data_IF_183107255251
#
_entry.id   IF_183107255251
#
_cell.length_a   1.000
_cell.length_b   1.000
_cell.length_c   1.000
_cell.angle_alpha   90.00
_cell.angle_beta   90.00
_cell.angle_gamma   90.00
#
_symmetry.space_group_name_H-M   'P 1'
#
loop_
_entity.id
_entity.type
_entity.pdbx_description
1 polymer ?
#
# COMPACT_ATOMS: atom_id res chain seq x y z
N UNK A 1 -6.30 -22.06 -8.73
CA UNK A 1 -5.11 -21.09 -8.82
C UNK A 1 -4.33 -20.96 -7.95
N UNK A 2 -2.82 -20.90 -7.99
CA UNK A 2 -1.78 -20.99 -6.76
C UNK A 2 -2.13 -19.76 -5.97
N UNK A 3 -2.44 -20.27 -4.63
CA UNK A 3 -1.71 -19.38 -3.40
C UNK A 3 -0.66 -19.48 -2.89
N UNK A 4 0.28 -18.27 -2.57
CA UNK A 4 1.71 -18.71 -2.05
C UNK A 4 1.55 -18.14 -0.77
N UNK A 5 2.75 -19.17 -0.26
CA UNK A 5 2.72 -19.05 1.11
C UNK A 5 4.37 -19.12 1.42
N UNK A 6 4.42 -18.02 2.39
CA UNK A 6 5.80 -17.40 2.82
C UNK A 6 5.93 -17.72 3.89
N UNK A 7 7.38 -19.10 4.72
CA UNK A 7 7.26 -19.31 5.76
C UNK A 7 8.40 -19.13 6.21
N UNK A 8 8.96 -17.98 7.27
CA UNK A 8 10.08 -17.78 7.81
C UNK A 8 11.30 -16.71 6.79
N UNK A 9 10.83 -16.55 6.00
CA UNK A 9 11.20 -16.24 4.96
C UNK A 9 12.51 -15.03 5.21
N UNK A 10 13.88 -15.08 5.22
CA UNK A 10 14.78 -14.32 5.34
C UNK A 10 15.33 -14.05 4.39
N UNK A 11 16.05 -12.40 3.79
CA UNK A 11 17.10 -12.02 3.25
C UNK A 11 18.07 -11.26 3.63
N UNK A 12 19.37 -12.04 3.78
CA UNK A 12 20.46 -10.95 4.44
C UNK A 12 21.32 -10.96 3.22
N UNK A 13 22.65 -9.68 3.11
CA UNK A 13 23.27 -9.35 2.61
C UNK A 13 24.74 -9.44 3.16
N UNK A 14 25.68 -10.31 3.96
CA UNK A 14 26.65 -10.00 5.23
C UNK A 14 25.86 -9.48 6.17
N UNK A 15 25.88 -8.23 6.59
CA UNK A 15 25.10 -7.56 8.29
C UNK A 15 24.00 -6.97 7.73
N UNK A 16 23.53 -6.90 6.48
CA UNK A 16 22.02 -6.40 6.53
C UNK A 16 21.37 -7.66 6.00
N UNK A 17 19.98 -6.76 6.84
CA UNK A 17 18.87 -7.74 6.87
C UNK A 17 18.16 -7.18 5.97
N UNK A 18 17.42 -8.11 4.84
CA UNK A 18 16.50 -6.80 3.95
C UNK A 18 15.47 -7.46 4.32
N UNK A 19 15.23 -8.60 4.19
CA UNK A 19 14.02 -8.99 4.46
C UNK A 19 13.81 -9.77 5.86
N UNK A 20 13.22 -9.81 7.14
CA UNK A 20 13.41 -10.41 8.30
C UNK A 20 12.38 -11.56 8.49
N UNK A 21 12.37 -12.84 9.05
CA UNK A 21 11.04 -13.45 8.94
C UNK A 21 9.82 -13.69 8.59
N UNK A 22 9.77 -12.81 7.38
CA UNK A 22 8.96 -12.58 6.83
C UNK A 22 7.54 -13.87 6.77
N UNK A 23 6.22 -14.01 7.07
CA UNK A 23 5.35 -14.93 6.96
C UNK A 23 4.13 -14.41 6.51
N UNK A 24 3.52 -14.65 5.70
CA UNK A 24 2.80 -13.91 4.53
C UNK A 24 1.60 -15.26 4.08
N UNK A 25 0.35 -15.44 3.54
CA UNK A 25 -0.29 -16.00 2.80
C UNK A 25 -1.07 -15.30 1.82
N UNK A 26 -0.79 -15.10 0.43
CA UNK A 26 -1.87 -14.80 -0.54
C UNK A 26 -2.49 -15.71 -0.92
N UNK A 27 -3.69 -15.10 -0.81
CA UNK A 27 -4.68 -15.99 -1.65
C UNK A 27 -4.85 -15.98 -2.67
N UNK A 28 -5.57 -17.30 -3.47
CA UNK A 28 -6.04 -17.35 -5.12
C UNK A 28 -6.31 -16.16 -5.20
N UNK A 29 -6.02 -15.38 -6.45
CA UNK A 29 -6.94 -13.90 -6.73
C UNK A 29 -6.62 -13.33 -6.37
N UNK A 30 -6.22 -12.71 -5.53
CA UNK A 30 -5.96 -11.30 -4.63
C UNK A 30 -4.98 -10.68 -5.57
N UNK A 31 -5.19 -9.54 -5.36
CA UNK A 31 -4.27 -8.27 -5.83
C UNK A 31 -3.64 -7.51 -4.48
N UNK A 32 -2.82 -8.40 -4.39
CA UNK A 32 -1.47 -7.75 -3.18
C UNK A 32 -0.51 -7.17 -3.63
N UNK A 33 -0.38 -6.09 -2.71
CA UNK A 33 0.56 -4.57 -2.29
C UNK A 33 1.12 -4.56 -1.51
N UNK A 34 2.83 -4.79 -1.86
CA UNK A 34 3.95 -4.93 -0.62
C UNK A 34 4.05 -2.90 -1.26
N UNK A 35 4.26 -2.53 0.21
CA UNK A 35 4.24 -1.13 0.59
C UNK A 35 5.10 -0.88 1.69
N UNK A 36 5.46 0.02 1.21
CA UNK A 36 7.15 0.85 2.63
C UNK A 36 7.32 1.67 2.20
N UNK A 37 8.64 2.32 2.78
CA UNK A 37 9.50 3.27 2.03
C UNK A 37 10.51 2.45 1.23
N UNK A 38 11.21 3.51 0.74
CA UNK A 38 12.53 2.92 -0.23
C UNK A 38 13.52 2.02 0.65
N UNK A 39 13.53 1.13 -0.17
CA UNK A 39 14.67 -0.05 0.75
C UNK A 39 14.40 -0.81 1.66
N UNK A 40 13.27 -0.87 2.22
CA UNK A 40 12.68 -1.59 3.26
C UNK A 40 12.42 -3.17 2.81
N UNK A 41 12.59 -3.48 2.01
CA UNK A 41 12.18 -5.01 1.20
C UNK A 41 11.60 -5.33 0.50
N UNK A 42 10.33 -4.90 -0.32
CA UNK A 42 9.42 -5.17 -1.40
C UNK A 42 10.07 -5.72 -2.07
N UNK A 43 10.77 -5.08 -2.95
CA UNK A 43 11.28 -5.57 -4.44
C UNK A 43 12.26 -7.05 -3.85
N UNK A 44 12.62 -6.89 -2.91
CA UNK A 44 13.55 -7.66 -2.32
C UNK A 44 12.58 -8.99 -2.36
N UNK A 45 11.25 -9.27 -1.68
CA UNK A 45 10.09 -9.91 -1.20
C UNK A 45 9.76 -10.18 -2.18
N UNK A 46 9.59 -9.41 -3.87
CA UNK A 46 9.19 -9.90 -4.81
C UNK A 46 9.65 -10.62 -5.92
N UNK A 47 11.34 -10.83 -5.75
CA UNK A 47 12.21 -11.04 -5.93
C UNK A 47 12.65 -12.57 -5.81
N UNK A 48 12.27 -12.45 -4.58
CA UNK A 48 12.65 -13.89 -3.77
C UNK A 48 11.06 -14.52 -4.38
N UNK A 49 9.96 -14.40 -4.35
CA UNK A 49 8.64 -15.26 -4.63
C UNK A 49 8.95 -15.49 -6.42
N UNK A 50 9.51 -14.78 -6.73
CA UNK A 50 9.43 -15.09 -8.28
C UNK A 50 10.69 -15.77 -8.45
N UNK A 51 11.81 -16.28 -7.65
CA UNK A 51 13.33 -16.44 -7.98
C UNK A 51 14.20 -15.99 -8.98
N UNK A 52 14.27 -14.86 -8.47
CA UNK A 52 14.96 -13.39 -9.45
C UNK A 52 16.25 -13.42 -8.04
N UNK A 53 15.35 -13.73 -6.58
CA UNK A 53 16.62 -13.65 -5.94
C UNK A 53 16.44 -14.35 -4.91
N UNK A 54 17.51 -15.02 -4.52
CA UNK A 54 17.38 -16.56 -3.48
C UNK A 54 17.70 -15.94 -2.06
N UNK A 55 16.47 -16.64 -1.16
CA UNK A 55 16.69 -16.33 0.36
C UNK A 55 17.56 -16.92 0.76
N UNK A 56 17.89 -16.22 2.19
CA UNK A 56 19.30 -16.66 2.93
C UNK A 56 18.49 -17.78 3.85
N UNK A 57 17.13 -17.81 4.26
CA UNK A 57 16.16 -19.54 4.80
C UNK A 57 14.71 -19.15 4.84
N UNK A 58 14.33 -19.61 5.32
CA UNK A 58 12.29 -20.14 5.05
C UNK A 58 12.41 -21.02 3.88
N UNK A 59 11.42 -21.11 3.86
CA UNK A 59 10.20 -21.43 2.67
C UNK A 59 9.48 -20.62 1.81
N UNK A 60 8.82 -21.12 0.86
CA UNK A 60 8.12 -20.78 -0.39
C UNK A 60 7.40 -21.66 -0.77
N UNK A 61 5.98 -21.61 -1.30
CA UNK A 61 5.36 -22.33 -1.93
C UNK A 61 4.78 -21.54 -2.53
N UNK A 62 3.92 -22.25 -4.05
CA UNK A 62 3.07 -21.69 -5.00
C UNK A 62 2.43 -23.09 -5.26
N UNK A 63 0.86 -22.66 -4.88
CA UNK A 63 0.09 -24.20 -5.23
C UNK A 63 0.38 -25.07 -4.30
N UNK A 64 0.75 -26.09 -4.81
CA UNK A 64 1.04 -27.47 -4.03
C UNK A 64 2.81 -27.57 -4.25
N UNK A 65 3.47 -26.55 -4.76
CA UNK A 65 4.80 -27.02 -4.99
C UNK A 65 5.59 -25.95 -4.33
N UNK A 66 6.49 -26.33 -3.59
CA UNK A 66 7.53 -26.06 -2.75
C UNK A 66 8.69 -25.50 -4.09
N UNK A 67 8.95 -24.36 -3.59
CA UNK A 67 9.34 -23.45 -4.99
C UNK A 67 10.71 -22.95 -4.64
N UNK A 68 11.23 -22.60 -3.19
CA UNK A 68 12.22 -23.09 -2.55
C UNK A 68 11.95 -22.98 -0.92
N UNK A 69 13.12 -23.71 -0.33
CA UNK A 69 13.15 -24.40 1.01
C UNK A 69 14.84 -24.96 1.45
N UNK A 70 14.90 -23.79 2.37
CA UNK A 70 16.33 -23.57 2.65
C UNK A 70 16.55 -25.01 3.07
N UNK A 71 15.98 -25.67 3.99
CA UNK A 71 16.35 -27.07 4.43
C UNK A 71 16.40 -28.30 3.60
N UNK A 72 15.63 -28.11 2.84
CA UNK A 72 15.60 -29.27 1.80
C UNK A 72 16.46 -28.99 0.87
N UNK A 73 17.04 -27.85 0.80
CA UNK A 73 17.94 -27.63 -0.06
C UNK A 73 17.31 -27.43 -1.71
N UNK A 74 16.17 -26.99 -1.63
CA UNK A 74 14.83 -26.87 -2.78
C UNK A 74 15.32 -25.33 -3.58
N UNK A 75 15.64 -25.14 -4.93
CA UNK A 75 15.68 -23.54 -5.13
C UNK A 75 15.03 -23.51 -6.64
N UNK A 76 14.02 -23.27 -6.99
CA UNK A 76 13.36 -23.83 -8.56
C UNK A 76 13.76 -22.77 -8.67
N UNK A 77 14.06 -22.78 -10.36
CA UNK A 77 14.47 -21.64 -10.91
C UNK A 77 12.64 -20.44 -11.68
N UNK A 78 12.83 -19.21 -12.01
CA UNK A 78 12.02 -18.67 -11.92
C UNK A 78 11.02 -19.14 -13.19
N UNK A 79 11.80 -19.77 -14.32
CA UNK A 79 11.19 -20.19 -15.71
C UNK A 79 10.15 -21.46 -15.53
N UNK A 80 10.49 -21.81 -14.20
CA UNK A 80 9.66 -23.06 -13.91
C UNK A 80 8.33 -22.75 -12.55
N UNK A 81 8.47 -21.64 -12.42
CA UNK A 81 7.26 -21.16 -11.55
C UNK A 81 6.05 -20.77 -11.76
N UNK A 82 6.22 -21.01 -12.99
CA UNK A 82 5.02 -20.30 -13.72
C UNK A 82 4.24 -19.10 -13.49
N UNK A 83 5.16 -18.16 -12.96
CA UNK A 83 4.59 -16.54 -13.28
C UNK A 83 5.48 -15.69 -14.38
N UNK A 84 4.02 -14.36 -14.48
CA UNK A 84 4.68 -13.36 -15.14
C UNK A 84 5.76 -12.74 -14.12
N UNK A 85 6.08 -11.79 -14.84
CA UNK A 85 7.33 -10.59 -13.83
C UNK A 85 7.42 -9.40 -15.01
N UNK A 86 6.84 -8.02 -14.02
CA UNK A 86 6.79 -6.82 -14.71
C UNK A 86 7.88 -6.13 -14.52
N UNK A 87 8.99 -5.96 -14.92
CA UNK A 87 10.05 -4.98 -14.25
C UNK A 87 9.51 -3.77 -14.26
N UNK A 88 10.11 -2.44 -13.49
CA UNK A 88 9.80 -0.87 -13.32
C UNK A 88 10.36 -0.90 -14.42
N UNK A 89 11.46 -0.77 -15.54
CA UNK A 89 11.75 -0.13 -16.52
C UNK A 89 11.31 -1.14 -17.78
N UNK A 90 10.22 -1.52 -17.44
CA UNK A 90 9.58 -2.31 -18.61
C UNK A 90 10.31 -3.59 -19.46
N UNK A 91 11.80 -3.59 -19.98
CA UNK A 91 12.67 -4.74 -19.97
C UNK A 91 11.86 -4.44 -21.20
N UNK A 92 11.04 -3.85 -21.96
CA UNK A 92 10.87 -4.09 -23.41
C UNK A 92 12.11 -4.70 -24.81
N UNK A 93 12.20 -5.44 -25.19
CA UNK A 93 13.37 -5.50 -26.69
C UNK A 93 13.28 -4.60 -27.52
N UNK A 94 14.62 -3.42 -27.53
CA UNK A 94 14.37 -2.34 -28.70
C UNK A 94 14.48 -3.39 -30.49
N UNK A 95 15.25 -3.29 -30.60
CA UNK A 95 15.28 -4.60 -31.78
C UNK A 95 13.78 -4.90 -31.72
N UNK A 96 13.21 -4.97 -31.37
CA UNK A 96 11.83 -5.92 -31.50
C UNK A 96 10.30 -5.16 -31.88
N UNK A 97 9.89 -5.08 -32.39
CA UNK A 97 8.52 -4.80 -32.90
C UNK A 97 6.82 -4.80 -31.76
N UNK A 98 6.37 -4.23 -31.30
CA UNK A 98 5.48 -4.63 -30.21
C UNK A 98 4.89 -6.01 -30.66
N UNK A 99 4.51 -6.26 -31.54
CA UNK A 99 3.58 -7.57 -31.34
C UNK A 99 4.85 -8.60 -31.10
N UNK A 100 6.28 -8.55 -31.75
CA UNK A 100 7.27 -9.42 -31.58
C UNK A 100 7.64 -9.51 -29.88
N UNK A 101 7.64 -8.60 -29.18
CA UNK A 101 7.56 -8.27 -27.92
C UNK A 101 7.14 -9.26 -27.29
N UNK A 102 5.27 -9.12 -27.83
CA UNK A 102 4.15 -9.80 -26.76
C UNK A 102 4.41 -11.48 -27.44
N UNK A 103 4.74 -11.77 -28.59
CA UNK A 103 4.64 -13.21 -28.96
C UNK A 103 6.00 -14.07 -28.69
N UNK A 104 6.98 -13.18 -28.26
CA UNK A 104 8.15 -14.00 -28.35
C UNK A 104 8.04 -14.82 -27.06
N UNK A 105 7.59 -14.70 -25.95
CA UNK A 105 7.35 -15.58 -24.85
C UNK A 105 6.22 -17.15 -25.29
N UNK A 106 5.54 -16.68 -26.37
CA UNK A 106 4.91 -17.71 -26.80
C UNK A 106 5.40 -18.96 -27.55
N UNK A 107 6.03 -18.19 -28.60
CA UNK A 107 6.84 -18.82 -29.25
C UNK A 107 8.18 -19.25 -28.70
N UNK A 108 8.80 -19.55 -27.83
CA UNK A 108 9.40 -19.95 -26.73
C UNK A 108 8.95 -21.06 -26.03
N UNK A 109 7.24 -21.06 -25.99
CA UNK A 109 6.43 -21.91 -25.30
C UNK A 109 5.79 -22.89 -26.28
N UNK A 110 6.65 -22.87 -27.64
CA UNK A 110 6.25 -23.40 -28.87
C UNK A 110 5.11 -24.05 -28.98
N UNK A 111 4.02 -22.44 -28.93
CA UNK A 111 2.27 -22.67 -29.23
C UNK A 111 2.51 -22.52 -30.81
N UNK A 112 1.50 -23.20 -31.19
CA UNK A 112 1.23 -23.23 -32.96
C UNK A 112 0.93 -21.73 -33.02
N UNK A 113 1.36 -21.69 -34.57
CA UNK A 113 1.40 -20.36 -35.47
C UNK A 113 -0.03 -19.37 -35.26
N UNK A 114 -1.05 -20.10 -35.05
CA UNK A 114 -2.45 -19.76 -35.04
C UNK A 114 -2.78 -19.48 -33.68
N UNK A 115 -2.58 -20.09 -32.42
CA UNK A 115 -2.54 -19.83 -31.28
C UNK A 115 -2.28 -18.36 -30.28
N UNK A 116 -0.52 -18.45 -31.25
CA UNK A 116 0.28 -16.96 -31.38
C UNK A 116 -0.57 -15.85 -31.59
N UNK A 117 -0.80 -15.74 -33.07
CA UNK A 117 -1.65 -14.77 -33.55
C UNK A 117 -2.73 -14.47 -32.84
N UNK A 118 -3.76 -15.36 -32.52
CA UNK A 118 -5.10 -15.23 -31.85
C UNK A 118 -4.72 -14.68 -30.92
N UNK A 119 -4.08 -15.32 -29.04
CA UNK A 119 -3.15 -14.78 -28.23
C UNK A 119 -3.02 -13.19 -28.74
N UNK A 120 -2.05 -12.97 -29.51
CA UNK A 120 -1.45 -11.52 -29.31
C UNK A 120 -2.79 -10.53 -29.54
N UNK A 121 -3.47 -11.19 -30.80
CA UNK A 121 -4.77 -10.14 -31.31
C UNK A 121 -5.52 -9.46 -29.82
N UNK A 122 -5.90 -10.88 -29.18
CA UNK A 122 -6.53 -10.72 -27.58
C UNK A 122 -6.07 -9.60 -26.76
N UNK A 123 -4.99 -9.94 -26.11
CA UNK A 123 -3.89 -9.41 -25.55
C UNK A 123 -3.72 -7.77 -25.80
N UNK A 124 -4.00 -7.64 -27.11
CA UNK A 124 -3.52 -6.15 -28.27
C UNK A 124 -4.78 -5.23 -27.50
N UNK A 125 -5.67 -6.12 -27.99
CA UNK A 125 -7.17 -5.43 -28.25
C UNK A 125 -7.66 -5.21 -26.60
N UNK A 126 -7.14 -5.64 -25.67
CA UNK A 126 -7.47 -5.75 -24.49
C UNK A 126 -7.25 -4.54 -23.91
N UNK A 127 -5.82 -3.96 -24.13
CA UNK A 127 -4.48 -2.85 -23.73
C UNK A 127 -4.44 -2.16 -24.49
N UNK A 128 -5.85 -2.06 -25.65
CA UNK A 128 -5.52 -1.24 -26.47
C UNK A 128 -4.31 -0.72 -27.26
N UNK A 129 -3.46 -1.42 -27.56
CA UNK A 129 -1.95 -1.45 -28.61
C UNK A 129 -2.37 -1.53 -29.92
N UNK A 130 -3.56 -2.27 -30.72
CA UNK A 130 -3.39 -2.84 -31.85
C UNK A 130 -2.53 -2.29 -33.03
N UNK A 131 -2.99 -0.99 -32.73
CA UNK A 131 -2.35 0.11 -34.06
C UNK A 131 -0.96 0.31 -33.60
N UNK A 132 -0.57 -0.48 -32.80
CA UNK A 132 1.06 0.07 -32.98
C UNK A 132 1.68 -1.28 -33.23
N UNK A 133 0.96 -2.75 -33.36
CA UNK A 133 1.78 -3.95 -33.79
C UNK A 133 3.21 -3.85 -34.27
N UNK A 134 3.28 -2.73 -35.70
CA UNK A 134 4.43 -2.62 -36.02
C UNK A 134 5.81 -1.98 -35.61
N UNK A 135 5.41 -1.13 -34.60
CA UNK A 135 6.23 -0.25 -34.09
C UNK A 135 7.38 -0.56 -33.32
N UNK A 136 7.92 -0.05 -32.78
CA UNK A 136 9.21 -0.26 -32.12
C UNK A 136 9.22 0.42 -30.97
N UNK A 137 9.98 -0.07 -29.56
CA UNK A 137 9.65 0.60 -28.47
C UNK A 137 9.89 2.13 -28.15
N UNK A 138 10.59 2.57 -29.29
CA UNK A 138 11.42 3.70 -28.98
C UNK A 138 10.61 4.88 -29.69
N UNK A 139 9.34 3.96 -30.38
CA UNK A 139 8.16 4.95 -31.15
C UNK A 139 7.01 5.25 -30.02
N UNK A 140 7.46 5.10 -28.96
CA UNK A 140 6.12 4.69 -28.08
C UNK A 140 6.37 5.82 -27.17
N UNK A 141 5.29 5.76 -26.50
CA UNK A 141 5.32 6.95 -24.98
C UNK A 141 5.32 5.83 -24.00
N UNK A 142 5.86 6.32 -22.65
CA UNK A 142 6.04 5.88 -21.75
C UNK A 142 4.85 4.94 -21.40
N UNK A 143 3.40 5.39 -21.39
CA UNK A 143 1.95 4.41 -21.30
C UNK A 143 2.00 3.49 -22.12
N UNK A 144 2.05 3.75 -23.26
CA UNK A 144 2.13 2.68 -24.64
C UNK A 144 3.07 1.57 -24.25
N UNK A 145 4.73 1.66 -23.93
CA UNK A 145 5.65 0.50 -23.36
C UNK A 145 5.00 -0.04 -22.30
N UNK A 146 4.20 0.39 -21.20
CA UNK A 146 3.89 -0.07 -20.15
C UNK A 146 2.99 -1.10 -20.57
N UNK A 147 2.02 -1.03 -21.49
CA UNK A 147 0.98 -1.34 -21.97
C UNK A 147 1.44 -2.90 -22.66
N UNK A 148 2.39 -2.71 -23.78
CA UNK A 148 3.14 -4.02 -24.57
C UNK A 148 3.60 -4.12 -23.21
N UNK A 149 4.47 -3.73 -22.52
CA UNK A 149 5.33 -4.80 -21.20
C UNK A 149 4.00 -5.32 -20.54
N UNK A 150 3.03 -5.10 -20.21
CA UNK A 150 1.91 -5.88 -19.51
C UNK A 150 1.49 -6.95 -20.64
N UNK A 151 1.08 -6.74 -21.54
CA UNK A 151 0.90 -7.31 -23.14
C UNK A 151 1.82 -8.79 -23.10
N UNK A 152 2.72 -8.52 -23.04
CA UNK A 152 3.92 -9.24 -23.27
C UNK A 152 3.91 -10.36 -21.95
N UNK A 153 3.54 -10.13 -20.90
CA UNK A 153 3.71 -10.77 -19.31
C UNK A 153 2.41 -11.57 -19.19
N UNK A 154 1.03 -10.87 -19.84
CA UNK A 154 -0.13 -11.56 -19.51
C UNK A 154 -0.04 -12.56 -21.04
N UNK A 155 0.51 -12.61 -22.14
CA UNK A 155 0.41 -13.03 -23.38
C UNK A 155 0.42 -14.51 -23.03
N UNK A 156 1.38 -15.11 -22.38
CA UNK A 156 1.39 -16.71 -21.86
C UNK A 156 0.46 -17.31 -21.08
N UNK A 157 -0.59 -16.43 -20.43
CA UNK A 157 -1.48 -16.58 -19.21
C UNK A 157 -0.54 -17.10 -17.67
N UNK A 158 0.14 -16.27 -17.44
CA UNK A 158 0.65 -16.58 -15.99
C UNK A 158 -0.67 -16.39 -14.96
N UNK A 159 -0.31 -17.46 -13.83
CA UNK A 159 -1.23 -17.74 -12.71
C UNK A 159 -0.93 -16.81 -12.32
N UNK A 160 0.01 -16.49 -11.98
CA UNK A 160 0.59 -15.19 -10.74
C UNK A 160 0.93 -13.94 -11.46
N UNK A 161 1.07 -12.90 -11.50
CA UNK A 161 1.89 -11.61 -12.46
C UNK A 161 2.45 -10.70 -10.97
N UNK A 162 3.22 -10.50 -11.00
CA UNK A 162 4.73 -9.84 -10.09
C UNK A 162 4.65 -8.61 -11.03
N UNK A 163 4.40 -7.14 -10.67
CA UNK A 163 5.11 -6.47 -10.93
C UNK A 163 5.63 -5.42 -9.83
N UNK A 164 6.82 -5.10 -10.51
CA UNK A 164 8.31 -4.34 -9.67
C UNK A 164 7.90 -2.73 -9.76
N UNK A 165 7.19 -1.44 -9.18
CA UNK A 165 6.67 -0.40 -9.40
C UNK A 165 6.44 -0.32 -11.13
N UNK A 166 5.33 -0.60 -11.45
CA UNK A 166 5.13 -0.10 -12.86
C UNK A 166 4.13 0.94 -13.24
N UNK A 167 4.08 1.50 -12.67
CA UNK A 167 3.59 2.86 -12.35
C UNK A 167 4.74 3.63 -12.05
N UNK A 168 5.71 3.72 -11.54
CA UNK A 168 6.63 4.71 -11.15
C UNK A 168 6.97 5.52 -12.50
N UNK A 169 7.15 5.56 -13.53
CA UNK A 169 7.93 6.42 -14.62
C UNK A 169 6.55 6.92 -15.20
N UNK A 170 5.39 7.13 -14.69
CA UNK A 170 4.13 8.26 -15.47
C UNK A 170 4.29 9.09 -14.82
N UNK A 171 3.35 10.17 -15.61
CA UNK A 171 2.80 11.01 -15.19
C UNK A 171 1.36 11.16 -14.31
N UNK A 172 1.22 12.09 -13.40
CA UNK A 172 0.18 11.93 -12.38
C UNK A 172 -1.51 11.65 -13.62
N UNK A 173 -1.70 12.16 -14.37
CA UNK A 173 -2.78 11.68 -15.16
C UNK A 173 -3.07 10.48 -16.09
N UNK A 174 -1.89 9.95 -16.24
CA UNK A 174 -1.69 8.76 -17.04
C UNK A 174 -1.53 7.57 -16.10
N UNK A 175 -0.92 7.83 -14.85
CA UNK A 175 -1.01 7.03 -13.57
C UNK A 175 -2.48 6.64 -13.18
N UNK A 176 -3.23 7.64 -12.98
CA UNK A 176 -4.66 7.35 -12.56
C UNK A 176 -5.21 6.75 -13.61
N UNK A 177 -5.24 7.04 -15.15
CA UNK A 177 -5.70 6.11 -16.35
C UNK A 177 -5.43 4.43 -15.83
N UNK A 178 -3.81 4.09 -15.65
CA UNK A 178 -3.51 2.95 -15.89
C UNK A 178 -4.16 2.55 -14.37
N UNK A 179 -3.85 3.03 -13.13
CA UNK A 179 -4.89 2.21 -12.07
C UNK A 179 -5.65 1.86 -12.32
N UNK A 180 -6.95 2.26 -13.50
CA UNK A 180 -8.04 2.06 -13.68
C UNK A 180 -8.22 0.70 -14.57
N UNK A 181 -7.29 1.28 -14.75
CA UNK A 181 -6.77 -0.23 -16.31
C UNK A 181 -6.05 -1.63 -15.32
N UNK A 182 -5.64 -1.23 -14.32
CA UNK A 182 -4.53 -2.38 -13.76
C UNK A 182 -6.06 -3.51 -12.57
N UNK A 183 -7.18 -2.52 -12.37
CA UNK A 183 -7.96 -2.82 -11.85
C UNK A 183 -9.08 -3.84 -12.24
N UNK A 184 -9.38 -3.45 -13.63
CA UNK A 184 -9.90 -3.92 -14.76
C UNK A 184 -9.34 -4.98 -15.04
N UNK A 185 -8.02 -5.37 -15.45
CA UNK A 185 -7.56 -6.91 -15.89
C UNK A 185 -7.29 -7.42 -14.36
N UNK A 186 -7.29 -7.16 -13.62
CA UNK A 186 -7.41 -8.07 -12.03
C UNK A 186 -8.54 -8.86 -12.39
N UNK A 187 -9.53 -8.15 -12.42
CA UNK A 187 -10.94 -8.75 -12.54
C UNK A 187 -11.38 -9.58 -13.90
N UNK A 188 -10.55 -9.32 -14.80
CA UNK A 188 -11.05 -9.67 -15.92
C UNK A 188 -9.64 -11.21 -16.58
N UNK A 189 -8.96 -11.01 -15.71
CA UNK A 189 -7.82 -12.25 -15.50
C UNK A 189 -7.89 -13.31 -14.76
N UNK A 190 -8.45 -13.40 -13.84
CA UNK A 190 -8.67 -14.08 -12.54
C UNK A 190 -7.27 -14.43 -11.85
N UNK A 191 -5.87 -13.68 -12.23
CA UNK A 191 -5.42 -13.93 -12.24
C UNK A 191 -4.54 -13.60 -10.41
N UNK A 192 -3.69 -14.06 -9.95
CA UNK A 192 -3.10 -13.34 -8.38
C UNK A 192 -1.68 -12.20 -8.79
N UNK A 193 -2.23 -10.94 -8.23
CA UNK A 193 -1.19 -10.05 -8.48
C UNK A 193 -0.68 -9.58 -7.30
N UNK A 194 0.88 -9.66 -7.54
CA UNK A 194 1.59 -9.23 -6.49
C UNK A 194 2.13 -7.74 -6.71
N UNK A 195 2.21 -6.79 -6.27
CA UNK A 195 2.06 -5.64 -6.83
C UNK A 195 3.37 -4.90 -5.76
N UNK A 196 4.30 -4.38 -5.75
CA UNK A 196 5.33 -3.28 -5.30
C UNK A 196 5.03 -1.79 -6.04
N UNK A 197 4.75 -1.16 -4.47
CA UNK A 197 4.73 0.50 -4.96
C UNK A 197 5.24 1.05 -3.54
N UNK A 198 5.48 2.46 -3.68
CA UNK A 198 5.66 3.41 -2.59
C UNK A 198 4.90 4.39 -2.55
N UNK A 199 3.60 4.40 -3.08
CA UNK A 199 2.65 5.11 -3.64
C UNK A 199 1.13 4.72 -2.86
N UNK A 200 0.91 5.08 -2.15
CA UNK A 200 -0.45 4.93 -0.61
C UNK A 200 -1.51 4.69 -1.39
N UNK A 201 -1.75 6.19 -2.39
CA UNK A 201 -2.72 5.83 -3.44
C UNK A 201 -3.09 4.53 -4.15
N UNK A 202 -1.76 4.21 -4.65
CA UNK A 202 -2.03 3.20 -5.85
C UNK A 202 -2.47 2.02 -4.30
N UNK A 203 -1.98 1.58 -3.76
CA UNK A 203 -2.03 0.58 -2.51
C UNK A 203 -3.53 0.70 -2.26
N UNK A 204 -3.65 1.45 -1.66
CA UNK A 204 -5.16 1.86 -1.20
C UNK A 204 -6.83 1.85 -2.23
N UNK A 205 -6.10 1.79 -3.38
CA UNK A 205 -7.24 1.53 -4.86
C UNK A 205 -7.65 0.29 -5.60
N UNK A 206 -5.85 0.04 -5.37
CA UNK A 206 -5.49 -1.29 -6.21
C UNK A 206 -5.95 -2.58 -5.70
N UNK A 207 -5.65 -2.66 -4.09
CA UNK A 207 -5.25 -3.93 -3.46
C UNK A 207 -6.19 -4.42 -3.17
N UNK A 208 -6.35 -5.68 -2.67
CA UNK A 208 -7.41 -6.66 -1.95
C UNK A 208 -6.97 -6.30 -0.33
N UNK A 209 -5.65 -6.36 -0.62
CA UNK A 209 -4.72 -6.66 1.09
C UNK A 209 -2.80 -5.95 0.61
N UNK A 210 -3.29 -5.03 2.05
CA UNK A 210 -2.26 -4.07 1.83
C UNK A 210 -0.58 -4.82 2.76
N UNK A 211 0.34 -5.45 1.95
CA UNK A 211 1.68 -5.87 3.09
C UNK A 211 2.05 -4.66 3.46
N UNK A 212 2.18 -3.89 4.39
CA UNK A 212 3.29 -2.51 4.78
C UNK A 212 4.48 -3.11 5.84
N UNK A 213 5.47 -2.68 4.66
CA UNK A 213 6.52 -3.57 5.35
C UNK A 213 7.80 -2.19 5.69
N UNK A 214 8.47 -2.11 6.99
CA UNK A 214 9.28 -1.59 7.49
C UNK A 214 10.66 -2.47 8.27
N UNK A 215 11.79 -1.43 7.25
CA UNK A 215 13.26 -2.32 7.50
C UNK A 215 13.02 -3.71 7.52
N UNK A 216 13.02 -4.29 6.58
CA UNK A 216 12.58 -5.32 6.43
C UNK A 216 11.78 -6.90 7.03
N UNK A 217 10.76 -6.07 7.99
CA UNK A 217 9.57 -6.42 9.19
C UNK A 217 8.47 -6.13 8.56
N UNK A 218 7.24 -6.70 8.30
CA UNK A 218 5.91 -6.91 8.50
C UNK A 218 5.44 -6.36 9.16
N UNK A 219 4.72 -4.69 9.13
CA UNK A 219 4.36 -4.14 10.60
C UNK A 219 2.57 -4.48 10.12
N UNK A 220 2.20 -4.74 9.01
CA UNK A 220 0.68 -5.09 8.88
C UNK A 220 0.03 -5.53 7.66
N UNK A 221 -0.70 -6.63 7.80
CA UNK A 221 -1.45 -7.35 6.79
C UNK A 221 -3.04 -7.57 6.78
N UNK A 222 -3.41 -6.32 5.78
CA UNK A 222 -4.65 -5.97 5.95
C UNK A 222 -5.09 -5.65 4.87
N UNK A 223 -7.06 -5.44 4.42
CA UNK A 223 -7.43 -4.73 3.68
C UNK A 223 -7.06 -3.15 3.47
N UNK A 224 -7.00 -2.84 2.31
CA UNK A 224 -6.60 -0.86 3.08
C UNK A 224 -7.68 -0.70 3.77
N UNK A 225 -9.04 -0.40 3.17
CA UNK A 225 -9.81 0.06 4.86
C UNK A 225 -9.27 -0.17 6.68
N UNK A 226 -8.94 -1.27 6.70
CA UNK A 226 -8.32 -1.62 7.63
C UNK A 226 -6.95 -1.21 8.08
N UNK A 227 -6.13 -1.19 7.03
CA UNK A 227 -4.93 -0.76 7.00
C UNK A 227 -4.75 0.95 7.82
N UNK A 228 -6.16 1.70 7.03
CA UNK A 228 -6.10 3.10 7.42
C UNK A 228 -6.74 3.64 8.46
N UNK A 229 -8.09 2.74 8.89
CA UNK A 229 -9.43 2.63 10.18
C UNK A 229 -8.14 2.18 11.54
N UNK A 230 -7.93 1.02 11.37
CA UNK A 230 -7.47 0.15 12.37
C UNK A 230 -5.72 -0.15 12.46
N UNK A 231 -4.56 0.78 12.38
CA UNK A 231 -3.42 0.85 12.43
C UNK A 231 -2.73 0.59 13.53
N UNK A 232 -2.12 -0.65 13.16
CA UNK A 232 -1.63 -1.91 14.55
C UNK A 232 -0.53 -1.68 15.52
N UNK A 233 0.13 -0.13 14.92
CA UNK A 233 1.14 1.08 15.40
C UNK A 233 1.37 1.91 14.76
N UNK A 234 2.09 3.00 15.78
CA UNK A 234 2.04 4.62 15.34
C UNK A 234 3.00 5.15 13.99
N UNK A 235 3.94 3.83 13.35
CA UNK A 235 4.71 3.62 12.12
C UNK A 235 3.18 3.56 11.04
N UNK A 236 2.38 2.48 10.99
CA UNK A 236 1.27 2.42 10.11
C UNK A 236 0.47 3.69 9.68
N UNK A 237 0.30 3.90 11.01
CA UNK A 237 -0.90 5.10 11.19
C UNK A 237 -0.21 6.39 10.87
N UNK A 238 0.94 6.78 10.98
CA UNK A 238 2.15 7.68 10.41
C UNK A 238 2.21 7.83 8.87
N UNK A 239 2.48 6.20 8.77
CA UNK A 239 2.83 5.98 7.21
C UNK A 239 1.57 6.20 6.13
N UNK A 240 0.31 5.86 6.27
CA UNK A 240 -1.12 5.94 5.67
C UNK A 240 -2.10 6.63 6.11
N UNK A 241 -1.91 7.28 4.84
CA UNK A 241 -2.97 8.87 4.89
C UNK A 241 -2.23 9.39 4.47
N UNK A 242 -2.66 10.73 3.47
CA UNK A 242 -2.36 11.89 3.42
C UNK A 242 -3.63 13.32 3.62
N UNK A 243 -3.53 14.15 4.11
CA UNK A 243 -2.53 14.19 5.46
C UNK A 243 -2.41 12.88 6.30
N UNK A 244 -0.97 13.22 7.20
CA UNK A 244 -0.92 12.07 8.04
C UNK A 244 -1.68 11.99 8.94
N UNK A 245 -1.80 11.49 10.15
CA UNK A 245 -3.19 11.42 11.07
C UNK A 245 -1.67 12.39 12.10
N UNK A 246 -2.87 12.81 13.08
CA UNK A 246 -2.28 13.66 14.49
C UNK A 246 -1.97 13.23 15.29
N UNK A 247 -0.71 12.92 15.90
CA UNK A 247 -0.26 12.59 16.99
C UNK A 247 -0.57 13.72 18.29
N UNK A 248 -1.08 13.12 19.30
CA UNK A 248 -1.05 14.08 20.62
C UNK A 248 -0.60 12.95 21.41
N UNK A 249 0.59 13.20 22.71
CA UNK A 249 0.62 12.98 23.87
C UNK A 249 -0.53 13.34 24.39
N UNK A 250 -0.99 12.17 25.57
CA UNK A 250 -1.44 12.17 26.45
C UNK A 250 -1.21 11.45 27.62
N UNK A 251 -1.75 11.91 28.87
CA UNK A 251 -1.35 11.49 29.68
C UNK A 251 -2.29 11.11 30.89
N UNK A 252 -2.52 9.86 31.29
CA UNK A 252 -4.09 9.47 32.14
C UNK A 252 -4.28 9.89 33.14
N UNK A 253 -5.32 10.86 33.53
CA UNK A 253 -5.75 11.34 34.37
C UNK A 253 -6.71 10.36 35.47
N UNK A 254 -7.61 9.56 34.96
CA UNK A 254 -8.71 8.83 36.00
C UNK A 254 -8.89 7.91 34.89
N UNK A 255 -8.95 6.71 35.58
CA UNK A 255 -10.01 5.53 34.99
C UNK A 255 -11.54 5.44 35.36
N UNK A 256 -12.03 5.42 34.61
CA UNK A 256 -13.85 5.85 35.24
C UNK A 256 -14.53 4.06 34.70
N UNK A 257 -14.07 3.52 34.13
CA UNK A 257 -14.45 2.31 33.72
C UNK A 257 -13.27 1.22 32.81
N UNK A 258 -13.80 0.39 32.89
CA UNK A 258 -13.11 -0.62 32.04
C UNK A 258 -12.69 -0.57 30.64
N UNK A 259 -13.63 0.54 29.87
CA UNK A 259 -13.57 1.13 28.67
C UNK A 259 -13.64 2.50 28.53
N UNK A 260 -13.53 3.10 29.70
CA UNK A 260 -13.63 4.70 29.67
C UNK A 260 -12.48 5.39 30.21
N UNK A 261 -11.70 6.26 29.77
CA UNK A 261 -10.61 6.78 30.52
C UNK A 261 -10.52 8.39 30.80
N UNK A 262 -10.34 9.08 31.50
CA UNK A 262 -10.12 10.55 30.99
C UNK A 262 -8.30 10.85 30.78
N UNK A 263 -8.10 11.36 29.87
CA UNK A 263 -7.13 11.43 29.35
C UNK A 263 -6.44 13.06 29.42
N UNK A 264 -5.20 14.17 30.28
CA UNK A 264 -4.65 15.31 29.68
C UNK A 264 -4.66 15.20 28.39
N UNK A 265 -5.31 16.01 27.52
CA UNK A 265 -4.93 16.18 26.20
C UNK A 265 -5.00 17.97 26.06
N UNK A 266 -3.57 18.72 25.63
CA UNK A 266 -2.82 20.13 25.79
C UNK A 266 -3.81 20.64 26.69
N UNK A 267 -3.43 20.53 28.10
CA UNK A 267 -4.13 20.85 28.84
C UNK A 267 -5.84 21.02 29.08
N UNK A 268 -6.38 20.18 28.72
CA UNK A 268 -7.57 20.14 28.84
C UNK A 268 -8.05 18.55 28.97
N UNK A 269 -8.79 18.18 29.87
CA UNK A 269 -9.40 16.97 30.06
C UNK A 269 -10.38 16.79 29.05
N UNK A 270 -9.71 15.29 28.32
CA UNK A 270 -10.67 14.89 27.31
C UNK A 270 -11.36 13.05 27.66
N UNK A 271 -12.59 13.04 27.81
CA UNK A 271 -12.98 11.38 27.82
C UNK A 271 -12.82 10.77 26.63
N UNK A 272 -11.98 9.88 26.74
CA UNK A 272 -11.91 8.67 25.92
C UNK A 272 -12.39 7.41 26.08
N UNK A 273 -13.64 7.00 25.27
CA UNK A 273 -14.51 5.79 25.24
C UNK A 273 -13.75 4.62 24.03
N UNK A 274 -13.45 3.61 24.67
CA UNK A 274 -12.99 2.74 24.14
C UNK A 274 -13.77 1.57 23.06
N UNK A 275 -13.81 1.04 22.09
CA UNK A 275 -14.84 -0.03 21.64
C UNK A 275 -14.29 -1.57 22.65
N UNK A 276 -13.06 -1.61 23.33
CA UNK A 276 -12.56 -2.75 24.03
C UNK A 276 -11.95 -2.65 25.31
N UNK A 277 -11.89 -3.12 26.44
CA UNK A 277 -11.29 -2.86 27.42
C UNK A 277 -10.07 -2.50 27.53
N UNK A 278 -9.37 -1.29 28.54
CA UNK A 278 -8.49 -0.50 28.07
C UNK A 278 -7.76 -1.04 29.37
N UNK A 279 -6.29 -1.63 28.64
CA UNK A 279 -5.34 -1.89 30.09
C UNK A 279 -4.12 -0.87 29.84
N UNK A 280 -4.76 0.27 31.11
CA UNK A 280 -3.48 1.26 30.55
C UNK A 280 -3.14 1.85 32.25
N UNK A 281 -2.34 1.98 32.29
CA UNK A 281 -1.81 2.55 33.90
C UNK A 281 -1.32 4.10 33.60
N UNK A 282 -1.11 4.97 35.13
CA UNK A 282 -0.37 6.12 35.22
C UNK A 282 1.03 6.45 34.24
N UNK A 283 1.87 5.52 34.31
CA UNK A 283 3.01 4.88 33.47
C UNK A 283 3.05 4.66 32.10
N UNK A 284 1.79 4.62 31.33
CA UNK A 284 1.57 4.07 30.17
C UNK A 284 2.33 6.09 28.99
N UNK A 285 3.03 5.12 27.82
CA UNK A 285 3.12 6.08 27.02
C UNK A 285 2.31 6.36 25.99
N UNK A 286 0.89 7.58 26.41
CA UNK A 286 0.23 7.15 25.98
C UNK A 286 -0.08 8.35 24.49
N UNK A 287 -0.69 7.94 23.52
CA UNK A 287 -0.61 8.92 22.06
C UNK A 287 -1.95 8.72 21.66
N UNK A 288 -2.51 10.15 21.67
CA UNK A 288 -4.10 9.75 20.93
C UNK A 288 -3.30 9.98 19.30
N UNK A 289 -3.77 9.14 18.65
CA UNK A 289 -3.93 9.57 16.84
C UNK A 289 -5.18 9.97 16.59
N UNK A 290 -5.43 10.75 15.91
CA UNK A 290 -6.78 11.23 15.22
C UNK A 290 -6.74 11.76 13.72
N UNK A 291 -7.49 11.01 12.87
CA UNK A 291 -7.70 11.02 11.69
C UNK A 291 -7.65 13.06 11.31
N UNK A 292 -7.11 13.66 10.15
CA UNK A 292 -7.66 15.10 9.96
C UNK A 292 -9.07 15.14 9.89
N UNK A 293 -9.97 14.16 9.06
CA UNK A 293 -11.18 14.07 8.90
C UNK A 293 -12.05 14.26 10.06
N UNK A 294 -11.30 13.70 11.16
CA UNK A 294 -12.27 14.05 12.46
C UNK A 294 -11.60 14.71 13.56
N UNK A 295 -11.15 16.09 13.08
CA UNK A 295 -11.30 17.36 13.70
C UNK A 295 -11.88 18.31 12.62
N UNK A 296 -13.04 18.47 12.05
CA UNK A 296 -14.08 19.22 11.71
C UNK A 296 -14.16 20.51 12.18
N UNK A 297 -13.89 21.67 11.38
CA UNK A 297 -13.88 23.10 11.90
C UNK A 297 -15.36 23.68 11.77
N UNK A 298 -15.73 24.10 12.81
CA UNK A 298 -17.07 24.67 13.29
C UNK A 298 -16.99 25.79 14.17
N UNK A 299 -18.23 26.71 13.83
CA UNK A 299 -18.66 27.27 14.76
C UNK A 299 -19.32 26.63 16.46
N UNK A 300 -18.45 27.74 17.44
CA UNK A 300 -19.02 26.65 18.78
C UNK A 300 -18.05 25.50 18.91
N UNK A 301 -17.07 25.18 18.61
CA UNK A 301 -16.38 24.39 18.53
C UNK A 301 -15.86 24.31 20.28
N UNK A 302 -15.81 23.05 20.55
CA UNK A 302 -14.96 22.68 21.88
C UNK A 302 -13.91 23.28 21.92
N UNK A 303 -12.92 22.99 21.06
CA UNK A 303 -11.45 23.18 21.24
C UNK A 303 -11.32 24.81 20.12
N UNK A 304 -10.15 25.40 20.64
CA UNK A 304 -10.08 26.71 20.05
C UNK A 304 -8.35 26.78 19.79
N UNK A 305 -7.84 27.17 18.59
CA UNK A 305 -6.94 27.14 18.10
C UNK A 305 -6.80 28.44 16.95
N UNK A 306 -5.17 28.37 16.37
CA UNK A 306 -5.25 29.65 15.06
C UNK A 306 -4.84 28.91 13.74
N UNK A 307 -5.46 29.59 12.48
CA UNK A 307 -5.16 29.13 11.37
C UNK A 307 -3.87 29.21 10.98
N UNK A 308 -2.82 28.39 10.86
CA UNK A 308 -0.64 28.33 10.68
C UNK A 308 -1.37 28.63 9.35
N UNK A 309 -2.07 27.12 8.74
CA UNK A 309 -1.78 27.51 6.85
C UNK A 309 -3.45 27.32 6.85
N UNK A 310 -4.13 27.43 5.34
CA UNK A 310 -4.58 27.24 4.60
C UNK A 310 -4.32 26.47 3.54
N UNK A 311 -4.65 25.15 2.80
CA UNK A 311 -3.77 24.63 1.34
C UNK A 311 -5.01 24.51 0.77
N UNK A 312 -6.18 25.08 -0.02
CA UNK A 312 -7.05 24.32 -0.80
C UNK A 312 -6.77 23.53 -2.12
N UNK A 313 -6.86 22.39 -2.20
CA UNK A 313 -6.84 21.86 -3.60
C UNK A 313 -7.74 21.40 -4.36
N UNK A 314 -8.55 22.17 -3.97
CA UNK A 314 -10.20 21.73 -4.91
C UNK A 314 -11.22 21.87 -4.40
N UNK A 315 -11.38 20.10 -4.37
CA UNK A 315 -12.40 19.71 -3.67
C UNK A 315 -12.48 19.14 -2.42
N UNK A 316 -11.25 19.71 -1.64
CA UNK A 316 -10.85 19.91 -0.31
C UNK A 316 -10.01 20.73 0.18
N UNK A 317 -9.74 21.10 0.92
CA UNK A 317 -9.16 21.94 1.79
C UNK A 317 -8.40 21.34 3.22
N UNK A 318 -7.07 21.21 2.89
CA UNK A 318 -6.33 20.66 4.14
C UNK A 318 -5.90 22.64 5.03
N UNK A 319 -6.37 22.40 6.50
CA UNK A 319 -5.87 23.37 7.34
C UNK A 319 -5.17 22.54 8.70
N UNK A 320 -4.25 23.61 8.40
CA UNK A 320 -3.21 23.56 9.64
C UNK A 320 -3.69 24.46 10.79
N UNK A 321 -3.59 23.70 11.87
CA UNK A 321 -4.01 24.30 13.82
C UNK A 321 -3.01 24.72 14.34
N UNK A 322 -2.91 25.40 15.06
CA UNK A 322 -2.03 25.56 15.72
C UNK A 322 -2.62 25.58 17.48
N UNK A 323 -2.50 25.20 18.25
CA UNK A 323 -2.63 24.90 19.68
C UNK A 323 -1.09 24.90 20.35
N UNK A 324 -0.89 26.54 20.94
CA UNK A 324 0.33 26.73 21.75
C UNK A 324 1.31 25.93 20.53
N UNK A 325 2.28 25.50 20.79
CA UNK A 325 3.59 24.43 20.07
C UNK A 325 3.16 23.20 19.31
N UNK A 326 1.92 22.98 19.39
CA UNK A 326 1.18 21.87 18.53
C UNK A 326 0.77 22.33 17.13
N UNK A 327 0.52 21.37 16.54
CA UNK A 327 0.22 21.45 14.40
C UNK A 327 -0.63 20.87 14.61
N UNK A 328 -1.96 21.19 14.35
CA UNK A 328 -2.75 19.92 14.12
C UNK A 328 -3.15 19.90 12.44
N UNK A 329 -4.04 18.69 11.86
CA UNK A 329 -4.07 18.90 10.38
C UNK A 329 -5.76 18.53 10.76
N UNK A 330 -6.64 19.45 9.33
CA UNK A 330 -7.81 19.12 9.51
C UNK A 330 -7.81 19.52 8.21
N UNK A 331 -9.17 17.96 7.31
CA UNK A 331 -9.36 18.25 6.34
C UNK A 331 -10.93 18.39 6.54
N UNK A 332 -11.12 19.72 5.63
CA UNK A 332 -12.84 20.07 5.43
C UNK A 332 -13.18 19.85 4.06
N UNK A 333 -14.42 19.72 3.55
CA UNK A 333 -14.39 19.75 1.81
C UNK A 333 -14.82 20.88 1.55
N UNK A 334 -14.61 21.31 0.05
CA UNK A 334 -14.75 22.49 -0.12
C UNK A 334 -13.21 23.39 -0.19
N UNK A 335 -13.89 24.91 -1.10
CA UNK A 335 -12.29 25.74 -0.62
C UNK A 335 -13.06 26.28 0.02
N UNK A 336 -12.14 26.38 1.07
CA UNK A 336 -11.80 27.54 2.32
C UNK A 336 -10.84 28.09 2.14
N UNK A 337 -10.86 29.39 2.67
CA UNK A 337 -9.61 29.95 3.14
C UNK A 337 -9.76 30.83 4.44
N UNK A 338 -8.70 30.66 5.16
CA UNK A 338 -8.47 31.46 6.35
C UNK A 338 -7.19 32.25 6.68
N UNK A 339 -7.52 33.44 6.67
CA UNK A 339 -5.85 34.07 7.38
C UNK A 339 -5.46 33.60 8.36
N UNK A 340 -4.28 33.94 7.79
CA UNK A 340 -3.03 33.25 8.80
C UNK A 340 -3.62 33.56 10.44
N UNK A 341 -2.75 33.36 10.99
CA UNK A 341 -3.23 33.09 12.66
C UNK A 341 -4.89 33.84 13.07
N UNK A 342 -5.90 33.87 12.34
CA UNK A 342 -7.34 33.81 12.54
C UNK A 342 -7.63 32.37 13.46
N UNK A 343 -8.37 33.46 14.51
CA UNK A 343 -9.06 32.01 15.34
C UNK A 343 -9.95 31.31 14.74
N UNK A 344 -9.85 29.99 14.69
CA UNK A 344 -11.21 29.11 14.49
C UNK A 344 -11.07 28.18 15.89
N UNK A 345 -12.35 27.51 16.14
CA UNK A 345 -13.18 26.55 16.80
C UNK A 345 -12.95 24.86 16.03
N UNK A 346 -12.95 24.34 16.61
CA UNK A 346 -12.89 22.90 16.07
C UNK A 346 -13.40 21.86 17.14
N UNK A 347 -13.91 20.54 16.61
CA UNK A 347 -14.55 19.65 17.59
C UNK A 347 -13.71 18.46 17.33
N UNK A 348 -13.70 17.50 18.03
CA UNK A 348 -13.08 15.82 17.91
C UNK A 348 -14.28 15.04 17.83
N UNK A 349 -14.48 14.57 16.64
CA UNK A 349 -15.83 13.70 15.86
C UNK A 349 -15.11 12.02 15.63
N UNK A 350 -16.20 11.88 15.67
CA UNK A 350 -15.95 9.82 15.34
C UNK A 350 -15.62 8.76 15.90
N UNK A 351 -15.67 7.53 15.75
CA UNK A 351 -15.00 6.77 16.48
C UNK A 351 -13.94 6.04 16.20
N UNK A 352 -13.13 6.61 15.12
CA UNK A 352 -11.96 5.91 15.12
C UNK A 352 -10.67 6.94 15.17
N UNK A 353 -10.96 7.19 16.57
CA UNK A 353 -9.52 7.98 17.23
C UNK A 353 -8.86 6.60 18.10
N UNK A 354 -7.56 6.62 17.42
CA UNK A 354 -6.49 5.25 17.92
C UNK A 354 -5.75 5.98 19.42
N UNK A 355 -6.08 5.07 20.45
CA UNK A 355 -4.96 5.38 21.65
C UNK A 355 -4.24 4.45 20.96
N UNK A 356 -2.71 5.03 21.51
CA UNK A 356 -1.20 3.85 21.68
C UNK A 356 -0.60 3.86 22.92
N UNK A 357 -0.30 2.74 23.25
CA UNK A 357 0.92 2.79 24.23
C UNK A 357 2.11 3.07 23.84
N UNK A 358 3.11 3.43 23.65
CA UNK A 358 4.49 3.35 23.32
C UNK A 358 4.00 3.25 21.66
N UNK A 359 4.88 2.25 20.99
CA UNK A 359 4.58 2.22 19.23
C UNK A 359 3.17 1.35 18.63
N UNK A 360 2.48 0.76 19.95
CA UNK A 360 1.25 -0.32 19.53
C UNK A 360 0.38 0.56 19.88
N UNK A 361 -0.82 0.25 19.22
CA UNK A 361 -2.18 0.15 19.22
C UNK A 361 -2.79 -0.37 20.39
N UNK A 362 -3.20 0.27 21.73
CA UNK A 362 -4.45 -0.45 22.59
C UNK A 362 -5.64 -0.35 22.56
N UNK A 363 -6.24 0.63 21.37
CA UNK A 363 -7.49 0.81 21.29
C UNK A 363 -8.06 1.11 20.24
N UNK A 364 -9.50 1.76 19.82
CA UNK A 364 -10.11 2.13 19.09
C UNK A 364 -11.05 2.46 19.82
N UNK A 365 -11.47 4.05 19.63
CA UNK A 365 -12.63 4.17 20.00
C UNK A 365 -12.95 5.70 19.84
N UNK A 366 -13.73 6.50 20.78
CA UNK A 366 -14.39 8.12 20.49
C UNK A 366 -14.28 9.10 21.74
N UNK A 367 -13.43 10.33 21.38
CA UNK A 367 -12.89 11.04 22.74
C UNK A 367 -14.17 12.78 22.22
N UNK A 368 -14.44 13.06 23.50
CA UNK A 368 -15.04 14.18 24.12
C UNK A 368 -14.29 15.20 25.04
N UNK A 369 -14.22 16.35 24.48
CA UNK A 369 -13.77 17.85 25.33
C UNK A 369 -14.69 17.28 26.48
N UNK A 370 -14.80 17.27 27.93
CA UNK A 370 -15.11 17.70 28.91
C UNK A 370 -15.42 19.19 29.43
#
# INVERSE_FOLDING_TARGET
MPRIELINVTKRWGNFTAVDNLNMVIEDREFITLLGPSGCGKTTTLRMIAGLETPTSGKIIIGEDVVFDSEEGINVSPAKRDIGFLFQNYALWPHMTVYKNITFGLENLKWSKQDIEARALEVMKMLKIEEFRDRYPAELSGGQQQRVAIARTLAPRPKVLFMDEPLSNLDAKLRGEMRTELKRLHTDTNSTFVYVTHDQLEAMTLASRICLIEKGIMQQYDPPLTVYNKPNNLFVADFIGNPTMNFIKAKLVEVVSPKEVVLDFLGRKLLYTAGEELNVTEESDLTLGIRPEFLPIVDGGALTGTAYSTLPAGMETTIKIKIDDTILSSVVFGSIDYAVDQEIQFNIVGDGIVLFDGHNRVALGSAKVL
#
